data_IF_345903177907
#
_entry.id   IF_345903177907
#
_cell.length_a   1.000
_cell.length_b   1.000
_cell.length_c   1.000
_cell.angle_alpha   90.00
_cell.angle_beta   90.00
_cell.angle_gamma   90.00
#
_symmetry.space_group_name_H-M   'P 1'
#
loop_
_entity.id
_entity.type
_entity.pdbx_description
1 polymer ?
#
# COMPACT_ATOMS: atom_id res chain seq x y z
N UNK A 1 30.92 -11.97 -14.04
CA UNK A 1 29.82 -12.97 -13.44
C UNK A 1 30.37 -13.88 -14.73
N UNK A 2 30.44 -15.01 -14.42
CA UNK A 2 30.50 -16.51 -16.22
C UNK A 2 28.65 -16.74 -16.35
N UNK A 3 28.55 -17.30 -17.45
CA UNK A 3 27.45 -17.49 -17.94
C UNK A 3 26.69 -18.88 -16.77
N UNK A 4 27.03 -19.12 -16.33
CA UNK A 4 26.80 -20.40 -15.17
C UNK A 4 26.21 -20.06 -14.16
N UNK A 5 26.86 -18.43 -13.57
CA UNK A 5 26.71 -17.74 -12.28
C UNK A 5 25.18 -17.08 -12.84
N UNK A 6 25.21 -16.27 -14.01
CA UNK A 6 24.07 -15.92 -14.03
C UNK A 6 22.72 -17.19 -14.56
N UNK A 7 22.96 -18.04 -15.52
CA UNK A 7 21.86 -18.97 -15.36
C UNK A 7 21.42 -19.47 -13.43
N UNK A 8 22.14 -19.87 -13.05
CA UNK A 8 22.25 -20.02 -11.41
C UNK A 8 21.21 -19.42 -10.77
N UNK A 9 21.76 -17.61 -10.72
CA UNK A 9 21.44 -16.85 -10.29
C UNK A 9 19.34 -16.59 -10.78
N UNK A 10 19.54 -16.91 -12.19
CA UNK A 10 18.09 -16.80 -12.77
C UNK A 10 17.10 -17.87 -12.12
N UNK A 11 17.68 -19.43 -12.26
CA UNK A 11 16.66 -20.04 -11.29
C UNK A 11 16.48 -19.88 -10.33
N UNK A 12 17.72 -19.62 -9.00
CA UNK A 12 17.32 -19.09 -7.89
C UNK A 12 16.26 -18.56 -7.22
N UNK A 13 16.51 -17.34 -8.33
CA UNK A 13 15.16 -16.05 -8.36
C UNK A 13 13.89 -16.51 -9.22
N UNK A 14 13.78 -17.38 -9.74
CA UNK A 14 12.69 -17.71 -10.35
C UNK A 14 11.80 -18.17 -9.41
N UNK A 15 10.34 -17.89 -9.01
CA UNK A 15 9.45 -18.50 -8.48
C UNK A 15 7.87 -18.57 -9.42
N UNK A 16 7.14 -19.99 -8.51
CA UNK A 16 6.20 -20.31 -9.02
C UNK A 16 5.21 -19.54 -9.03
N UNK A 17 5.18 -18.70 -8.26
CA UNK A 17 3.74 -17.81 -8.21
C UNK A 17 4.29 -16.30 -7.55
N UNK A 18 5.02 -15.54 -8.49
CA UNK A 18 5.69 -14.33 -8.28
C UNK A 18 4.70 -13.31 -7.33
N UNK A 19 3.54 -12.94 -7.48
CA UNK A 19 2.55 -12.24 -6.92
C UNK A 19 2.78 -12.66 -5.14
N UNK A 20 3.11 -13.21 -4.82
CA UNK A 20 3.01 -13.57 -3.53
C UNK A 20 4.04 -14.42 -3.00
N UNK A 21 5.17 -13.61 -3.61
CA UNK A 21 6.85 -14.48 -3.88
C UNK A 21 7.69 -13.54 -2.53
N UNK A 22 8.81 -13.48 -3.36
CA UNK A 22 10.12 -12.69 -2.24
C UNK A 22 10.27 -11.09 -2.78
N UNK A 23 9.03 -10.48 -2.61
CA UNK A 23 9.11 -9.26 -2.51
C UNK A 23 8.56 -7.98 -1.37
N UNK A 24 8.36 -6.82 -1.95
CA UNK A 24 8.03 -6.12 -0.68
C UNK A 24 8.59 -5.88 0.47
N UNK A 25 7.87 -6.04 2.01
CA UNK A 25 8.94 -6.00 3.16
C UNK A 25 9.67 -7.25 3.20
N UNK A 26 9.15 -8.19 2.71
CA UNK A 26 10.14 -8.88 2.81
C UNK A 26 11.59 -9.31 2.23
N UNK A 27 11.55 -8.89 1.06
CA UNK A 27 12.77 -8.08 0.07
C UNK A 27 13.81 -7.13 1.15
N UNK A 28 13.51 -6.24 1.64
CA UNK A 28 14.00 -5.24 2.28
C UNK A 28 14.22 -5.74 3.85
N UNK A 29 13.91 -6.60 4.27
CA UNK A 29 14.06 -7.20 5.72
C UNK A 29 15.37 -8.25 5.30
N UNK A 30 15.36 -9.10 4.29
CA UNK A 30 16.78 -9.47 3.63
C UNK A 30 17.43 -9.49 2.95
N UNK A 31 17.31 -7.90 2.45
CA UNK A 31 18.33 -7.20 2.23
C UNK A 31 18.15 -5.53 2.50
N UNK A 32 18.20 -5.28 4.36
CA UNK A 32 17.86 -3.86 4.62
C UNK A 32 18.92 -2.40 3.73
N UNK A 33 20.24 -3.28 3.06
CA UNK A 33 20.43 -1.84 2.38
C UNK A 33 19.44 -1.72 1.21
N UNK A 34 19.00 -2.43 0.34
CA UNK A 34 17.27 -2.01 -0.33
C UNK A 34 16.89 -0.57 -0.10
N UNK A 35 16.56 -1.08 1.37
CA UNK A 35 15.61 0.25 2.45
C UNK A 35 16.24 0.93 2.62
N UNK A 36 17.26 1.03 2.99
CA UNK A 36 18.13 2.30 3.83
C UNK A 36 19.20 3.23 2.17
N UNK A 37 18.89 2.43 1.39
CA UNK A 37 19.15 3.42 0.11
C UNK A 37 18.43 4.22 -0.20
N UNK A 38 16.92 3.61 -0.46
CA UNK A 38 15.53 4.35 -1.12
C UNK A 38 15.47 5.17 0.20
N UNK A 39 15.78 4.89 1.74
CA UNK A 39 14.96 6.25 2.57
C UNK A 39 16.27 7.16 2.13
N UNK A 40 17.64 6.82 2.57
CA UNK A 40 18.69 7.79 2.20
C UNK A 40 18.28 8.91 1.31
N UNK A 41 17.73 8.58 -0.40
CA UNK A 41 17.66 9.30 -1.56
C UNK A 41 16.22 9.46 -0.88
N UNK A 42 15.31 9.54 -0.55
CA UNK A 42 14.21 10.19 0.38
C UNK A 42 14.59 11.58 0.68
N UNK A 43 15.24 11.12 1.85
CA UNK A 43 15.68 12.13 2.83
C UNK A 43 16.41 13.50 2.09
N UNK A 44 17.04 12.51 1.35
CA UNK A 44 18.14 13.69 0.90
C UNK A 44 17.51 14.54 -0.25
N UNK A 45 16.96 13.90 -0.93
CA UNK A 45 15.84 14.48 -1.99
C UNK A 45 15.42 15.77 -0.81
N UNK A 46 14.28 15.32 0.00
CA UNK A 46 13.76 16.10 0.93
C UNK A 46 14.31 17.59 1.55
N UNK A 47 15.59 17.18 2.06
CA UNK A 47 16.27 18.03 2.64
C UNK A 47 16.78 19.14 1.57
N UNK A 48 17.32 18.86 0.60
CA UNK A 48 17.71 19.19 -0.59
C UNK A 48 16.54 20.40 -1.13
N UNK A 49 15.44 19.99 -1.62
CA UNK A 49 14.74 20.45 -2.53
C UNK A 49 14.27 21.47 -1.19
N UNK A 50 14.09 21.20 0.31
CA UNK A 50 13.61 22.31 1.39
C UNK A 50 14.52 23.36 1.48
N UNK A 51 16.07 23.05 1.48
CA UNK A 51 16.60 24.10 1.46
C UNK A 51 16.92 25.28 0.28
N UNK A 52 15.68 24.91 -0.84
CA UNK A 52 15.20 25.92 -1.67
C UNK A 52 13.81 27.00 -1.47
N UNK A 53 13.54 26.40 -0.03
CA UNK A 53 12.22 27.17 0.47
C UNK A 53 11.38 26.42 0.10
N UNK A 54 11.16 24.92 -0.50
CA UNK A 54 9.83 24.38 -0.81
C UNK A 54 9.67 23.64 -0.13
N UNK A 55 8.08 24.07 1.15
CA UNK A 55 7.82 23.13 1.80
C UNK A 55 7.67 21.30 1.32
N UNK A 56 8.05 20.23 1.88
CA UNK A 56 8.27 19.12 1.89
C UNK A 56 7.44 18.05 2.86
N UNK A 57 6.90 17.33 2.98
CA UNK A 57 5.75 16.33 3.92
C UNK A 57 6.18 15.09 3.21
N UNK A 58 7.33 14.14 3.18
CA UNK A 58 7.60 12.91 2.75
C UNK A 58 7.11 12.01 3.46
N UNK A 59 6.44 11.22 3.07
CA UNK A 59 5.22 9.76 3.76
C UNK A 59 6.41 8.45 2.91
N UNK A 60 6.64 7.62 3.43
CA UNK A 60 7.41 6.42 3.56
C UNK A 60 6.63 5.24 4.02
N UNK A 61 5.97 4.71 2.82
CA UNK A 61 5.19 3.10 3.13
C UNK A 61 5.73 2.33 2.36
N UNK A 62 5.59 1.22 3.42
CA UNK A 62 6.27 0.03 3.72
C UNK A 62 5.17 -1.10 2.84
N UNK A 63 5.39 -1.53 1.95
CA UNK A 63 4.25 -2.62 1.08
C UNK A 63 4.46 -4.08 2.06
N UNK A 64 3.26 -4.97 1.28
CA UNK A 64 3.25 -6.29 1.78
C UNK A 64 3.04 -6.78 2.88
N UNK A 65 3.09 -5.59 4.11
CA UNK A 65 2.88 -6.12 5.63
C UNK A 65 2.02 -6.89 5.93
N UNK A 66 2.42 -8.34 6.77
CA UNK A 66 1.08 -8.85 7.45
C UNK A 66 1.57 -9.01 8.35
N UNK A 67 2.37 -8.52 9.31
CA UNK A 67 2.34 -8.70 10.81
C UNK A 67 3.04 -6.88 11.09
N UNK A 68 2.87 -7.18 12.20
CA UNK A 68 3.37 -5.47 13.40
C UNK A 68 4.94 -5.77 13.22
N UNK A 69 5.51 -6.86 13.34
CA UNK A 69 7.16 -7.29 13.17
C UNK A 69 7.83 -6.85 12.51
N UNK A 70 7.16 -7.23 11.23
CA UNK A 70 7.66 -6.80 9.77
C UNK A 70 7.20 -5.05 9.23
N UNK A 71 6.83 -4.61 9.77
CA UNK A 71 6.78 -3.34 9.60
C UNK A 71 7.75 -2.41 10.68
N UNK A 72 7.64 -3.15 11.90
CA UNK A 72 8.71 -2.51 12.94
C UNK A 72 9.80 -2.68 12.67
N UNK A 73 10.49 -3.63 12.00
CA UNK A 73 11.75 -3.69 11.44
C UNK A 73 11.68 -2.78 10.33
N UNK A 74 11.55 -2.04 9.75
CA UNK A 74 11.14 -1.39 8.30
C UNK A 74 10.96 0.07 8.65
N UNK A 75 10.54 0.22 9.43
CA UNK A 75 10.29 1.20 10.59
C UNK A 75 11.44 2.13 11.39
N UNK A 76 12.11 0.69 11.77
CA UNK A 76 13.45 1.12 12.82
C UNK A 76 14.18 1.43 11.65
N UNK A 77 14.57 1.38 10.63
CA UNK A 77 15.27 0.88 9.43
C UNK A 77 15.69 2.05 9.15
N UNK A 78 13.93 2.73 8.82
CA UNK A 78 14.12 3.87 8.13
C UNK A 78 14.04 5.19 8.75
N UNK A 79 13.77 5.23 10.42
CA UNK A 79 14.04 5.94 10.84
C UNK A 79 15.16 6.02 11.43
N UNK A 80 16.48 4.97 11.30
CA UNK A 80 17.46 5.10 11.58
C UNK A 80 18.47 5.96 10.64
N UNK A 81 18.15 5.78 9.21
CA UNK A 81 18.55 6.35 8.28
C UNK A 81 18.31 7.85 8.00
N UNK A 82 17.21 8.37 8.74
CA UNK A 82 16.51 9.82 8.67
C UNK A 82 17.20 10.34 9.83
N UNK A 83 17.81 10.06 10.70
CA UNK A 83 18.40 10.36 11.67
C UNK A 83 19.82 11.04 11.41
N UNK A 84 20.57 9.75 10.62
CA UNK A 84 21.86 9.56 9.94
C UNK A 84 21.70 10.83 8.81
N UNK A 85 20.65 11.02 8.30
CA UNK A 85 20.81 12.29 7.03
C UNK A 85 20.67 13.24 7.20
N UNK A 86 19.65 13.44 8.17
CA UNK A 86 19.28 14.54 8.67
C UNK A 86 21.20 15.17 9.91
N UNK A 87 21.60 14.42 10.58
CA UNK A 87 22.85 14.62 11.16
C UNK A 87 24.17 14.95 10.38
N UNK A 88 24.28 14.26 8.62
CA UNK A 88 25.12 14.49 7.50
C UNK A 88 24.71 15.82 7.27
N UNK A 89 23.68 16.36 6.98
CA UNK A 89 23.20 17.30 6.61
C UNK A 89 22.94 18.74 6.97
N UNK A 90 23.09 18.57 8.80
CA UNK A 90 22.89 19.57 9.30
C UNK A 90 21.13 20.07 9.51
N UNK A 91 20.46 19.92 8.50
CA UNK A 91 18.65 19.65 8.60
C UNK A 91 17.71 18.51 8.78
N UNK A 92 16.51 18.97 9.19
CA UNK A 92 15.87 17.82 9.79
C UNK A 92 14.16 18.65 8.60
N UNK A 93 13.14 17.72 8.86
CA UNK A 93 12.19 17.81 8.45
C UNK A 93 11.22 16.93 9.01
N UNK A 94 9.72 16.99 8.69
CA UNK A 94 8.66 15.97 9.57
C UNK A 94 8.73 14.68 8.28
N UNK A 95 8.72 14.15 8.85
CA UNK A 95 8.07 12.85 7.96
C UNK A 95 6.98 11.65 8.45
N UNK A 96 6.40 11.11 7.62
CA UNK A 96 5.54 9.65 8.37
C UNK A 96 5.93 8.87 7.88
N UNK A 97 5.88 7.52 8.91
CA UNK A 97 6.22 6.13 8.31
C UNK A 97 4.71 5.66 8.40
N UNK A 98 4.63 4.97 7.43
CA UNK A 98 3.06 3.90 7.51
C UNK A 98 2.76 2.57 6.76
N UNK A 99 2.46 2.00 6.22
CA UNK A 99 1.72 0.78 5.32
C UNK A 99 1.25 0.80 4.35
N UNK A 100 1.32 -0.09 3.30
CA UNK A 100 -0.04 -0.27 2.65
C UNK A 100 -0.28 -1.52 3.21
N UNK A 101 -1.73 -1.90 3.56
CA UNK A 101 -2.76 -2.55 3.95
C UNK A 101 -3.45 -3.41 2.61
N UNK A 102 -2.77 -4.63 2.15
CA UNK A 102 -2.76 -5.20 1.06
C UNK A 102 -2.54 -6.84 0.78
N UNK A 103 -2.09 -7.31 2.71
CA UNK A 103 -2.35 -8.62 2.72
C UNK A 103 -3.72 -8.86 3.56
N UNK A 104 -4.77 -9.51 3.37
CA UNK A 104 -5.67 -10.08 4.59
C UNK A 104 -5.52 -9.89 6.13
N UNK A 105 -4.17 -10.89 6.09
CA UNK A 105 -3.95 -10.77 7.93
C UNK A 105 -3.41 -9.23 8.29
N UNK A 106 -3.11 -8.60 7.51
CA UNK A 106 -2.78 -7.05 7.69
C UNK A 106 -4.25 -6.38 8.15
N UNK A 107 -5.21 -6.52 7.67
CA UNK A 107 -6.33 -6.57 8.01
C UNK A 107 -6.97 -6.79 9.64
N UNK A 108 -6.83 -7.70 9.79
CA UNK A 108 -7.14 -8.32 11.11
C UNK A 108 -6.47 -7.95 11.92
N UNK A 109 -4.85 -8.18 11.86
CA UNK A 109 -4.39 -7.31 12.65
C UNK A 109 -3.84 -5.91 12.90
N UNK A 110 -4.81 -4.96 12.40
CA UNK A 110 -4.60 -3.51 12.21
C UNK A 110 -4.61 -2.71 13.34
N UNK A 111 -4.54 -3.33 14.74
CA UNK A 111 -4.45 -2.31 15.63
C UNK A 111 -3.12 -2.83 16.40
N UNK A 112 -3.04 -3.79 16.19
CA UNK A 112 -1.36 -4.09 16.16
C UNK A 112 -0.18 -3.43 15.64
N UNK A 113 -0.63 -3.53 13.87
CA UNK A 113 -0.05 -2.37 13.19
C UNK A 113 0.11 -1.14 13.41
N UNK A 114 -1.15 -0.56 13.30
CA UNK A 114 -1.23 0.61 14.19
C UNK A 114 -0.57 1.53 14.89
N UNK A 115 0.13 0.44 15.69
CA UNK A 115 0.81 0.79 16.54
C UNK A 115 2.26 1.61 15.98
N UNK A 116 2.63 1.05 14.70
CA UNK A 116 4.12 1.16 14.17
C UNK A 116 3.84 2.10 12.99
N UNK A 117 2.82 1.81 12.37
CA UNK A 117 2.28 2.99 11.37
C UNK A 117 1.20 4.40 11.64
N UNK A 118 1.59 5.11 11.14
CA UNK A 118 1.45 7.00 11.32
C UNK A 118 -0.02 6.82 10.22
N UNK A 119 0.35 5.95 8.94
CA UNK A 119 -1.44 6.10 8.07
C UNK A 119 -1.10 4.53 7.38
N UNK A 120 -2.24 4.27 7.17
CA UNK A 120 -2.85 2.85 6.36
C UNK A 120 -2.49 3.60 4.57
N UNK A 121 -2.52 3.20 3.63
CA UNK A 121 -2.87 3.23 2.49
C UNK A 121 -3.81 1.37 1.96
N UNK A 122 -4.77 1.83 1.59
CA UNK A 122 -5.29 -0.09 1.11
C UNK A 122 -5.05 -0.10 -0.41
N UNK A 123 -4.40 -1.33 -0.26
CA UNK A 123 -3.52 -1.88 -1.49
C UNK A 123 -4.69 -2.52 -2.21
N UNK A 124 -5.90 -1.88 -2.85
CA UNK A 124 -6.94 -3.00 -3.03
C UNK A 124 -6.63 -3.80 -4.12
N UNK A 125 -5.96 -3.72 -5.21
CA UNK A 125 -5.30 -4.54 -6.00
C UNK A 125 -4.89 -5.99 -5.52
N UNK A 126 -4.41 -5.99 -4.94
CA UNK A 126 -3.34 -7.14 -4.06
C UNK A 126 -4.56 -7.62 -2.93
N UNK A 127 -4.79 -6.90 -2.42
CA UNK A 127 -6.28 -7.22 -1.28
C UNK A 127 -7.22 -8.12 -1.64
N UNK A 128 -7.93 -7.14 -3.03
CA UNK A 128 -8.43 -8.47 -4.08
C UNK A 128 -8.07 -9.72 -4.39
N UNK A 129 -7.16 -9.55 -4.95
CA UNK A 129 -5.97 -10.84 -5.54
C UNK A 129 -5.93 -11.91 -4.64
N UNK A 130 -5.99 -10.97 -3.18
CA UNK A 130 -5.65 -12.51 -1.85
C UNK A 130 -6.95 -13.14 -1.09
N UNK A 131 -7.69 -11.78 -1.51
CA UNK A 131 -9.28 -12.13 -0.53
C UNK A 131 -9.86 -12.86 -1.64
N UNK A 132 -10.12 -12.30 -3.30
CA UNK A 132 -10.80 -13.51 -4.08
C UNK A 132 -9.95 -14.70 -4.28
N UNK A 133 -8.58 -15.13 -4.09
CA UNK A 133 -7.98 -15.92 -4.44
C UNK A 133 -8.00 -15.88 -6.21
N UNK A 134 -7.67 -14.74 -6.69
CA UNK A 134 -7.27 -13.96 -8.24
C UNK A 134 -6.35 -14.06 -8.53
N UNK A 135 -5.75 -14.33 -9.55
CA UNK A 135 -4.46 -14.04 -10.45
C UNK A 135 -5.14 -12.72 -10.81
N UNK A 136 -4.38 -11.87 -11.14
CA UNK A 136 -4.76 -10.58 -11.91
C UNK A 136 -4.94 -10.87 -13.54
N UNK A 137 -3.46 -11.77 -13.60
CA UNK A 137 -2.99 -12.04 -15.11
C UNK A 137 -3.67 -13.40 -15.01
N UNK A 138 -3.95 -13.67 -14.54
CA UNK A 138 -4.85 -15.31 -15.13
C UNK A 138 -6.60 -15.09 -15.22
N UNK A 139 -6.95 -14.04 -14.63
CA UNK A 139 -8.62 -13.94 -14.18
C UNK A 139 -9.18 -13.82 -15.64
N UNK A 140 -8.21 -13.37 -16.92
CA UNK A 140 -9.41 -13.37 -17.72
C UNK A 140 -10.01 -14.05 -18.55
N UNK A 141 -9.49 -15.60 -18.58
CA UNK A 141 -9.62 -17.07 -18.25
C UNK A 141 -10.86 -17.60 -18.43
N UNK A 142 -12.06 -17.04 -17.26
CA UNK A 142 -13.02 -17.26 -16.36
C UNK A 142 -13.97 -16.04 -16.34
N UNK A 143 -13.28 -15.25 -15.84
CA UNK A 143 -14.14 -13.81 -15.70
C UNK A 143 -15.73 -13.32 -16.55
N UNK A 144 -15.25 -13.50 -17.82
CA UNK A 144 -16.22 -13.40 -18.68
C UNK A 144 -17.67 -14.69 -19.06
N UNK A 145 -16.91 -15.67 -18.03
CA UNK A 145 -17.98 -16.97 -17.79
C UNK A 145 -18.72 -16.41 -16.63
N UNK A 146 -18.00 -15.71 -15.68
CA UNK A 146 -18.62 -15.52 -14.12
C UNK A 146 -19.74 -14.62 -14.63
N UNK A 147 -19.32 -13.18 -15.05
CA UNK A 147 -19.96 -12.14 -15.56
C UNK A 147 -21.18 -12.36 -16.09
N UNK A 148 -21.08 -13.05 -17.47
CA UNK A 148 -22.05 -13.85 -18.24
C UNK A 148 -23.25 -14.77 -17.05
N UNK A 149 -22.69 -15.56 -16.08
CA UNK A 149 -23.30 -16.96 -15.74
C UNK A 149 -24.60 -15.78 -14.44
N UNK A 150 -23.94 -14.47 -14.21
CA UNK A 150 -24.49 -13.92 -12.99
C UNK A 150 -23.90 -13.88 -11.79
N UNK A 151 -22.66 -15.50 -11.70
CA UNK A 151 -21.54 -15.20 -10.48
C UNK A 151 -21.26 -14.25 -9.64
N UNK A 152 -20.62 -13.32 -10.59
CA UNK A 152 -20.49 -11.80 -10.31
C UNK A 152 -21.27 -11.35 -10.93
N UNK A 153 -21.41 -9.85 -10.40
CA UNK A 153 -22.11 -8.68 -10.69
C UNK A 153 -21.23 -7.68 -11.61
N UNK A 154 -19.91 -7.59 -11.13
CA UNK A 154 -18.67 -6.82 -11.25
C UNK A 154 -17.33 -7.37 -11.48
N UNK A 155 -16.90 -6.68 -12.41
CA UNK A 155 -15.15 -6.86 -12.38
C UNK A 155 -14.61 -6.77 -11.05
N UNK A 156 -14.13 -7.54 -10.08
CA UNK A 156 -13.62 -6.98 -8.51
C UNK A 156 -12.12 -6.28 -8.64
N UNK A 157 -11.79 -5.80 -9.89
CA UNK A 157 -10.65 -5.65 -10.14
C UNK A 157 -10.82 -4.26 -10.51
N UNK A 158 -12.43 -3.76 -10.66
CA UNK A 158 -12.55 -2.45 -11.21
C UNK A 158 -13.77 -1.93 -10.79
N UNK A 159 -14.32 -2.65 -9.84
CA UNK A 159 -15.51 -2.41 -8.76
C UNK A 159 -15.03 -2.67 -7.50
N UNK A 160 -14.89 -2.30 -6.54
CA UNK A 160 -14.77 -2.67 -5.02
C UNK A 160 -15.32 -4.12 -4.61
N UNK A 161 -15.57 -4.95 -4.58
CA UNK A 161 -16.27 -5.84 -3.83
C UNK A 161 -16.60 -5.42 -2.51
N UNK A 162 -17.34 -4.84 -2.29
CA UNK A 162 -18.10 -4.25 -0.62
C UNK A 162 -18.48 -5.56 0.13
N UNK A 163 -18.81 -6.36 -0.41
CA UNK A 163 -19.20 -7.37 0.46
C UNK A 163 -18.11 -8.28 1.67
N UNK A 164 -16.78 -9.05 0.65
CA UNK A 164 -15.82 -9.68 0.83
C UNK A 164 -14.73 -8.45 1.32
N UNK A 165 -13.87 -8.24 0.31
CA UNK A 165 -13.34 -6.82 0.15
C UNK A 165 -13.68 -5.87 1.28
N UNK A 166 -14.58 -5.07 0.83
CA UNK A 166 -15.07 -3.70 1.91
C UNK A 166 -15.04 -4.74 3.72
N UNK A 167 -15.29 -6.10 3.67
CA UNK A 167 -15.65 -6.21 4.88
C UNK A 167 -14.03 -6.08 5.92
N UNK A 168 -12.87 -6.09 5.32
CA UNK A 168 -11.69 -6.51 5.83
C UNK A 168 -11.71 -4.86 5.78
N UNK A 169 -11.42 -3.99 4.58
CA UNK A 169 -11.46 -2.78 4.15
C UNK A 169 -11.96 -1.95 6.02
N UNK A 170 -13.41 -2.34 6.38
CA UNK A 170 -14.12 -2.16 7.61
C UNK A 170 -13.38 -2.16 8.77
N UNK A 171 -13.12 -3.56 8.74
CA UNK A 171 -12.63 -3.65 10.20
C UNK A 171 -10.97 -3.57 10.39
N UNK A 172 -10.43 -3.16 9.52
CA UNK A 172 -9.22 -2.60 9.49
C UNK A 172 -9.09 -1.01 9.82
N UNK A 173 -10.11 -0.23 9.52
CA UNK A 173 -10.12 0.75 9.45
C UNK A 173 -10.30 1.36 10.90
N UNK A 174 -11.51 0.57 11.36
CA UNK A 174 -12.17 0.47 12.72
C UNK A 174 -11.18 0.14 13.92
N UNK A 175 -10.36 -1.04 13.88
CA UNK A 175 -9.33 -1.40 14.08
C UNK A 175 -7.88 -0.89 14.68
N UNK A 176 -7.45 0.10 13.33
CA UNK A 176 -6.56 0.69 13.25
C UNK A 176 -6.61 2.15 14.14
N UNK A 177 -8.06 2.93 13.92
CA UNK A 177 -8.33 4.05 14.62
C UNK A 177 -8.47 4.00 15.81
N UNK A 178 -8.79 3.00 16.42
CA UNK A 178 -9.21 2.19 17.84
C UNK A 178 -7.94 2.49 18.53
N UNK A 179 -6.62 1.76 18.41
CA UNK A 179 -5.39 2.13 18.28
C UNK A 179 -4.69 2.92 17.93
N UNK A 180 -5.05 3.84 17.16
CA UNK A 180 -4.62 4.81 17.01
C UNK A 180 -5.29 6.40 16.14
N UNK A 181 -5.94 7.19 17.02
CA UNK A 181 -7.22 7.60 16.80
C UNK A 181 -7.04 8.66 15.82
N UNK A 182 -5.58 9.51 15.52
CA UNK A 182 -5.42 10.23 14.26
C UNK A 182 -4.90 9.59 13.44
N UNK A 183 -5.08 7.83 13.38
CA UNK A 183 -4.31 7.10 11.85
C UNK A 183 -5.19 7.95 10.83
N UNK A 184 -4.33 8.23 9.93
CA UNK A 184 -4.42 8.52 8.43
C UNK A 184 -5.10 7.03 7.02
N UNK A 185 -6.06 7.24 7.17
CA UNK A 185 -6.40 6.12 6.36
C UNK A 185 -6.69 6.54 4.67
N UNK A 186 -5.82 6.24 3.85
CA UNK A 186 -6.56 5.86 2.54
C UNK A 186 -6.91 5.12 1.21
N UNK A 187 -6.92 4.96 0.46
CA UNK A 187 -6.58 3.74 -1.12
C UNK A 187 -5.82 4.32 -2.08
N UNK A 188 -5.41 3.61 -2.44
CA UNK A 188 -4.67 3.91 -3.85
C UNK A 188 -5.02 2.55 -4.77
N UNK A 189 -5.05 2.83 -5.95
CA UNK A 189 -4.83 1.80 -6.87
C UNK A 189 -6.33 2.19 -7.97
N UNK A 190 -6.83 1.04 -8.82
CA UNK A 190 -8.23 1.25 -9.94
C UNK A 190 -9.50 2.01 -9.21
N UNK A 191 -9.77 1.35 -8.31
CA UNK A 191 -10.85 1.50 -7.12
C UNK A 191 -10.45 2.76 -6.23
N UNK A 192 -9.46 3.61 -6.19
CA UNK A 192 -9.78 4.61 -5.87
C UNK A 192 -10.27 6.08 -6.89
N UNK A 193 -10.32 5.76 -7.58
CA UNK A 193 -11.08 6.34 -9.05
C UNK A 193 -12.71 5.86 -9.51
N UNK A 194 -13.09 4.49 -9.00
CA UNK A 194 -14.46 4.06 -9.35
C UNK A 194 -15.35 4.90 -8.93
N UNK A 195 -16.81 5.34 -9.45
CA UNK A 195 -17.38 6.10 -8.60
C UNK A 195 -18.38 5.25 -7.00
N UNK A 196 -18.83 4.06 -7.17
CA UNK A 196 -19.07 2.99 -6.47
C UNK A 196 -17.97 2.56 -5.40
N UNK A 197 -17.09 2.85 -5.50
CA UNK A 197 -16.09 2.40 -4.77
C UNK A 197 -15.49 3.78 -3.85
N UNK A 198 -15.11 4.95 -4.51
CA UNK A 198 -15.63 6.15 -4.02
C UNK A 198 -16.16 6.34 -2.65
N UNK A 199 -17.78 5.68 -3.33
CA UNK A 199 -18.70 6.53 -2.31
C UNK A 199 -18.52 5.07 -0.70
N UNK A 200 -18.21 3.93 -1.69
CA UNK A 200 -18.03 3.44 -0.14
C UNK A 200 -17.09 3.89 1.02
N UNK A 201 -15.93 4.18 0.44
CA UNK A 201 -14.81 4.90 0.89
C UNK A 201 -14.67 6.05 1.74
N UNK A 202 -15.80 7.09 1.49
CA UNK A 202 -16.85 8.43 1.90
C UNK A 202 -17.12 7.75 3.04
N UNK A 203 -18.06 6.71 2.98
CA UNK A 203 -19.17 5.87 3.68
C UNK A 203 -18.47 5.11 5.30
N UNK A 204 -17.55 4.67 4.45
CA UNK A 204 -16.26 3.96 6.15
C UNK A 204 -15.42 4.97 6.23
N UNK A 205 -15.52 6.47 6.44
CA UNK A 205 -14.64 7.23 6.76
C UNK A 205 -13.08 7.48 6.52
N UNK A 206 -12.82 7.17 4.99
CA UNK A 206 -11.21 7.18 5.04
C UNK A 206 -11.25 8.35 4.54
N UNK A 207 -9.52 9.32 4.80
CA UNK A 207 -9.32 10.28 4.76
C UNK A 207 -8.97 10.83 3.01
N UNK A 208 -8.63 9.73 2.50
CA UNK A 208 -8.71 10.26 0.73
C UNK A 208 -8.67 9.16 -0.02
N UNK A 209 -8.86 9.50 -1.11
CA UNK A 209 -8.49 8.25 -2.13
C UNK A 209 -7.19 8.90 -3.03
N UNK A 210 -6.75 8.06 -3.93
CA UNK A 210 -5.63 8.14 -4.91
C UNK A 210 -5.74 7.24 -5.82
N UNK A 211 -5.73 7.96 -7.26
CA UNK A 211 -5.75 7.27 -8.43
C UNK A 211 -5.35 8.13 -9.61
N UNK A 212 -4.82 7.55 -10.64
CA UNK A 212 -4.53 8.06 -12.03
C UNK A 212 -4.64 9.71 -12.04
N UNK A 213 -3.90 10.40 -12.89
CA UNK A 213 -4.02 11.76 -13.11
C UNK A 213 -5.04 11.74 -13.56
N UNK A 214 -5.62 11.59 -14.73
CA UNK A 214 -6.82 11.57 -15.68
C UNK A 214 -8.47 11.30 -14.64
N UNK A 215 -8.44 10.52 -14.09
CA UNK A 215 -9.04 9.51 -12.82
C UNK A 215 -9.66 10.94 -11.68
N UNK A 216 -8.38 11.90 -11.12
CA UNK A 216 -9.05 12.65 -10.39
C UNK A 216 -9.99 13.35 -10.68
N UNK A 217 -10.74 13.87 -11.77
CA UNK A 217 -11.58 14.51 -11.59
C UNK A 217 -13.14 14.03 -11.17
N UNK A 218 -12.77 12.72 -11.54
CA UNK A 218 -13.99 11.87 -11.98
C UNK A 218 -13.96 11.35 -9.90
N UNK A 219 -12.94 11.19 -9.26
CA UNK A 219 -12.77 10.84 -7.86
C UNK A 219 -13.39 11.99 -7.24
N UNK A 220 -13.27 13.06 -7.67
CA UNK A 220 -13.99 14.27 -6.61
C UNK A 220 -15.09 14.56 -6.92
N UNK A 221 -15.65 14.35 -8.20
CA UNK A 221 -16.79 14.52 -8.48
C UNK A 221 -17.62 13.33 -7.43
N UNK A 222 -17.42 12.49 -7.53
CA UNK A 222 -18.01 11.23 -7.22
C UNK A 222 -18.06 11.54 -5.35
N UNK A 223 -17.06 11.60 -4.45
CA UNK A 223 -16.64 11.88 -3.58
C UNK A 223 -17.55 13.27 -2.78
N UNK A 224 -17.89 13.96 -4.32
CA UNK A 224 -19.00 15.24 -4.27
C UNK A 224 -20.38 14.79 -3.85
N UNK A 225 -20.59 13.67 -4.55
CA UNK A 225 -21.91 13.23 -4.26
C UNK A 225 -22.44 12.79 -3.56
N UNK A 226 -21.75 11.78 -3.31
CA UNK A 226 -21.97 10.89 -1.63
C UNK A 226 -22.03 12.17 -0.50
N UNK A 227 -21.36 12.87 0.02
CA UNK A 227 -21.75 14.25 0.78
C UNK A 227 -22.85 14.88 1.02
N UNK A 228 -23.50 15.21 -1.05
CA UNK A 228 -24.41 15.95 -0.80
C UNK A 228 -26.06 15.03 -0.53
#
# INVERSE_FOLDING_TARGET
MKEEEIYSRIEKLSEVNPMLGFRGCRLGISYPELTEMQARAIFQASVSVSNHGIKVFPEIMVPLIGTPEELRHQTSLIRNVAKKVFSEMGSSLSYKVGTMIEVPRAALVADEIAMEAEFFSFGTNDLTQMTFGYSRDDVGKFLPTYLSSGILQSDPFEVLDQRGVGQLIKICTEKGRAARPDLKIGICGEHGGEPSSVAFFSNIGLDYVSCSPFRVPIARLAAAQVVA
#
